data_IF_920556434110
#
_entry.id   IF_920556434110
#
_cell.length_a   1.000
_cell.length_b   1.000
_cell.length_c   1.000
_cell.angle_alpha   90.00
_cell.angle_beta   90.00
_cell.angle_gamma   90.00
#
_symmetry.space_group_name_H-M   'P 1'
#
loop_
_entity.id
_entity.type
_entity.pdbx_description
1 polymer ?
#
# COMPACT_ATOMS: atom_id res chain seq x y z
N UNK A 1 -17.11 7.77 -1.45
CA UNK A 1 -17.36 5.87 -2.16
C UNK A 1 -16.00 6.00 -3.45
N UNK A 2 -15.38 4.79 -2.75
CA UNK A 2 -14.58 4.87 -3.75
C UNK A 2 -15.10 3.75 -4.69
N UNK A 3 -15.31 3.90 -6.35
CA UNK A 3 -15.77 2.68 -7.62
C UNK A 3 -14.78 1.93 -6.95
N UNK A 4 -15.57 0.27 -7.23
CA UNK A 4 -15.11 -0.61 -7.36
C UNK A 4 -13.72 -0.38 -8.29
N UNK A 5 -13.57 0.10 -9.31
CA UNK A 5 -12.54 -0.15 -10.77
C UNK A 5 -11.37 0.48 -9.83
N UNK A 6 -11.29 1.38 -9.49
CA UNK A 6 -10.43 2.74 -8.38
C UNK A 6 -10.01 1.31 -7.28
N UNK A 7 -10.49 0.99 -6.54
CA UNK A 7 -10.39 -0.09 -5.33
C UNK A 7 -9.57 -1.39 -6.07
N UNK A 8 -9.77 -2.06 -7.25
CA UNK A 8 -9.16 -2.68 -7.70
C UNK A 8 -7.80 -2.44 -8.71
N UNK A 9 -7.59 -1.21 -8.62
CA UNK A 9 -6.49 -0.31 -9.45
C UNK A 9 -5.35 -0.10 -8.07
N UNK A 10 -6.38 0.60 -6.83
CA UNK A 10 -5.14 0.21 -5.33
C UNK A 10 -4.84 -1.29 -4.86
N UNK A 11 -5.91 -2.25 -5.18
CA UNK A 11 -4.81 -3.34 -4.94
C UNK A 11 -3.92 -3.74 -5.66
N UNK A 12 -3.88 -3.43 -7.05
CA UNK A 12 -2.55 -3.78 -8.27
C UNK A 12 -1.79 -2.72 -7.71
N UNK A 13 -1.92 -1.90 -7.00
CA UNK A 13 -0.58 -0.78 -6.00
C UNK A 13 0.21 -1.50 -5.28
N UNK A 14 -0.81 -2.31 -4.41
CA UNK A 14 -0.31 -2.35 -2.70
C UNK A 14 0.08 -3.84 -3.40
N UNK A 15 -0.36 -4.67 -4.22
CA UNK A 15 0.08 -5.75 -4.44
C UNK A 15 1.70 -6.18 -5.40
N UNK A 16 1.58 -4.75 -5.96
CA UNK A 16 3.15 -4.59 -6.72
C UNK A 16 4.24 -4.12 -5.47
N UNK A 17 4.08 -3.08 -4.57
CA UNK A 17 4.71 -2.73 -3.46
C UNK A 17 4.96 -4.08 -2.40
N UNK A 18 4.05 -5.08 -2.39
CA UNK A 18 4.42 -6.30 -1.28
C UNK A 18 5.42 -6.93 -2.29
N UNK A 19 5.67 -7.20 -3.28
CA UNK A 19 5.98 -7.77 -4.43
C UNK A 19 7.18 -7.51 -5.10
N UNK A 20 7.09 -6.46 -5.07
CA UNK A 20 8.31 -5.73 -6.25
C UNK A 20 9.48 -4.89 -5.42
N UNK A 21 10.60 -4.72 -5.57
CA UNK A 21 12.11 -4.53 -5.03
C UNK A 21 12.28 -2.96 -4.12
N UNK A 22 10.94 -2.63 -4.51
CA UNK A 22 10.75 -0.71 -3.92
C UNK A 22 9.61 -0.87 -3.01
N UNK A 23 9.54 -0.20 -2.19
CA UNK A 23 10.74 0.39 -1.59
C UNK A 23 11.76 -0.47 -0.90
N UNK A 24 12.90 0.04 -0.82
CA UNK A 24 13.87 -1.06 -0.27
C UNK A 24 14.21 -0.62 1.12
N UNK A 25 14.70 -1.71 2.01
CA UNK A 25 15.02 -1.66 3.19
C UNK A 25 14.67 -2.92 4.23
N UNK A 26 15.13 -2.78 5.46
CA UNK A 26 15.13 -3.93 6.18
C UNK A 26 13.56 -3.36 6.71
N UNK A 27 12.94 -2.70 7.27
CA UNK A 27 12.13 -2.07 7.83
C UNK A 27 11.01 -2.44 6.61
N UNK A 28 11.22 -1.91 5.32
CA UNK A 28 9.90 -1.94 4.37
C UNK A 28 10.46 -3.68 4.16
N UNK A 29 11.10 -4.80 4.33
CA UNK A 29 10.55 -6.31 3.84
C UNK A 29 10.09 -6.66 5.29
N UNK A 30 10.28 -6.33 7.04
CA UNK A 30 9.71 -6.11 7.78
C UNK A 30 7.65 -6.27 7.63
N UNK A 31 7.70 -4.41 7.01
CA UNK A 31 6.22 -4.77 6.25
C UNK A 31 5.46 -5.26 5.49
N UNK A 32 6.57 -6.16 4.56
CA UNK A 32 5.86 -7.06 4.03
C UNK A 32 5.73 -8.11 4.40
N UNK A 33 6.59 -9.00 4.96
CA UNK A 33 6.09 -9.55 6.05
C UNK A 33 4.92 -9.60 6.95
N UNK A 34 4.66 -8.47 7.69
CA UNK A 34 3.62 -8.23 8.52
C UNK A 34 2.33 -8.19 7.78
N UNK A 35 1.82 -7.62 6.71
CA UNK A 35 1.24 -7.82 5.84
C UNK A 35 0.64 -9.21 4.71
N UNK A 36 1.86 -10.06 4.89
CA UNK A 36 1.89 -11.43 4.28
C UNK A 36 1.16 -12.53 5.55
N UNK A 37 1.68 -11.56 7.12
CA UNK A 37 1.22 -12.71 7.56
C UNK A 37 -0.45 -12.28 8.58
N UNK A 38 -0.21 -10.78 8.44
CA UNK A 38 -1.77 -10.36 9.01
C UNK A 38 -2.36 -8.99 8.53
N UNK A 39 -2.62 -9.64 7.28
CA UNK A 39 -3.63 -8.14 6.27
C UNK A 39 -4.64 -7.68 6.48
N UNK A 40 -5.22 -8.38 7.15
CA UNK A 40 -6.89 -7.66 8.09
C UNK A 40 -6.43 -7.01 9.01
N UNK A 41 -5.43 -6.52 9.71
CA UNK A 41 -5.30 -6.29 11.24
C UNK A 41 -4.45 -4.66 11.25
N UNK A 42 -4.55 -4.24 12.15
CA UNK A 42 -4.19 -3.00 12.52
C UNK A 42 -2.44 -2.67 11.92
N UNK A 43 -2.07 -4.09 12.72
CA UNK A 43 -0.04 -3.96 12.14
C UNK A 43 -0.22 -4.37 10.44
N UNK A 44 -1.41 -5.04 9.55
CA UNK A 44 -1.23 -5.16 8.10
C UNK A 44 -1.69 -3.74 7.40
N UNK A 45 -2.85 -3.12 8.41
CA UNK A 45 -2.65 -1.84 7.78
C UNK A 45 -1.93 -0.43 7.93
N UNK A 46 -1.08 -0.36 9.57
CA UNK A 46 0.13 0.28 9.65
C UNK A 46 1.49 0.09 8.24
N UNK A 47 1.61 -1.51 8.41
CA UNK A 47 2.70 -1.88 7.11
C UNK A 47 2.64 -1.24 5.82
N UNK A 48 0.97 -1.61 5.56
CA UNK A 48 0.84 -0.87 3.89
C UNK A 48 0.77 0.77 4.36
N UNK A 49 0.95 1.57 5.12
CA UNK A 49 0.97 2.18 5.16
C UNK A 49 1.95 2.79 4.76
N UNK A 50 3.01 2.45 5.72
CA UNK A 50 4.52 2.55 5.48
C UNK A 50 5.35 1.91 4.62
N UNK A 51 4.43 0.93 4.18
CA UNK A 51 5.17 0.73 2.26
C UNK A 51 4.96 1.48 1.59
N UNK A 52 3.37 2.76 1.32
CA UNK A 52 3.18 3.47 0.66
C UNK A 52 3.88 4.62 0.71
N UNK A 53 4.45 5.25 1.68
CA UNK A 53 4.75 5.85 2.78
C UNK A 53 6.38 6.21 2.40
N UNK A 54 7.12 4.97 2.52
CA UNK A 54 8.59 4.40 1.88
C UNK A 54 8.61 4.50 0.43
N UNK A 55 7.38 4.15 -0.40
CA UNK A 55 7.50 4.41 -2.00
C UNK A 55 7.39 5.71 -2.00
N UNK A 56 6.72 6.67 -1.77
CA UNK A 56 6.90 8.19 -1.95
C UNK A 56 8.07 8.30 -1.82
N UNK A 57 9.25 8.13 -1.04
CA UNK A 57 10.24 8.66 -0.87
C UNK A 57 11.70 7.75 -1.33
N UNK A 58 11.38 6.48 -2.20
CA UNK A 58 12.19 6.09 -2.66
C UNK A 58 11.99 6.26 -4.50
N UNK A 59 13.29 6.83 -4.81
CA UNK A 59 13.76 7.25 -6.25
C UNK A 59 13.53 6.17 -7.27
N UNK A 60 13.33 5.14 -6.92
CA UNK A 60 13.09 3.74 -7.61
C UNK A 60 11.88 4.00 -8.30
N UNK A 61 10.81 5.27 -7.26
CA UNK A 61 9.25 4.77 -7.81
C UNK A 61 8.84 5.47 -8.86
N UNK A 62 8.54 5.10 -9.89
CA UNK A 62 8.15 5.71 -10.88
C UNK A 62 6.95 6.84 -10.77
N UNK A 63 7.29 7.68 -11.31
CA UNK A 63 5.79 9.16 -11.14
C UNK A 63 4.52 8.67 -11.67
N UNK A 64 4.16 7.86 -12.20
CA UNK A 64 2.97 7.03 -12.49
C UNK A 64 2.42 6.37 -11.09
N UNK A 65 3.21 5.68 -10.56
CA UNK A 65 3.04 5.16 -9.24
C UNK A 65 2.95 5.74 -8.18
N UNK A 66 3.92 7.22 -7.89
CA UNK A 66 3.96 7.75 -7.09
C UNK A 66 2.42 8.46 -6.84
N UNK A 67 1.84 8.76 -8.27
CA UNK A 67 0.89 9.76 -8.33
C UNK A 67 -0.40 8.81 -7.51
N UNK A 68 -0.26 7.68 -7.86
CA UNK A 68 -1.64 6.41 -7.46
C UNK A 68 -1.23 6.30 -5.87
N UNK A 69 -0.13 5.97 -5.44
CA UNK A 69 0.78 6.10 -3.75
C UNK A 69 0.09 7.37 -3.25
N UNK A 70 0.04 8.67 -3.82
CA UNK A 70 -0.41 9.92 -3.45
C UNK A 70 -1.96 9.76 -3.10
N UNK A 71 -2.46 9.11 -3.89
CA UNK A 71 -3.66 9.61 -4.04
C UNK A 71 -4.55 8.27 -3.24
N UNK A 72 -3.99 7.34 -3.41
CA UNK A 72 -4.27 6.18 -2.18
C UNK A 72 -4.40 6.28 -1.06
N UNK A 73 -2.96 7.51 -0.26
CA UNK A 73 -2.65 7.58 0.91
C UNK A 73 -3.66 8.63 0.93
N UNK A 74 -4.03 9.73 0.12
CA UNK A 74 -4.95 10.70 0.53
C UNK A 74 -6.56 10.39 0.82
N UNK A 75 -7.14 8.88 0.21
CA UNK A 75 -7.91 8.19 0.44
C UNK A 75 -8.19 7.32 1.81
N UNK A 76 -7.21 6.84 1.75
CA UNK A 76 -7.15 6.61 3.24
C UNK A 76 -6.96 7.36 4.48
N UNK A 77 -6.71 8.56 4.27
CA UNK A 77 -6.85 9.75 5.51
C UNK A 77 -7.69 9.99 5.78
N UNK A 78 -8.43 10.36 4.48
CA UNK A 78 -9.84 11.03 4.83
C UNK A 78 -11.15 9.88 4.83
N UNK A 79 -10.26 8.41 5.66
CA UNK A 79 -11.48 7.02 5.80
C UNK A 79 -11.97 6.92 4.64
N UNK A 80 -12.07 7.32 3.38
CA UNK A 80 -12.75 7.12 1.88
C UNK A 80 -12.23 5.69 1.65
N UNK A 81 -11.07 4.96 2.38
CA UNK A 81 -10.68 3.48 1.79
C UNK A 81 -9.79 3.03 3.12
N UNK A 82 -10.28 2.09 3.43
CA UNK A 82 -9.26 1.43 4.23
C UNK A 82 -8.11 0.00 3.67
N UNK A 83 -6.91 0.28 4.19
CA UNK A 83 -5.76 -0.52 3.70
C UNK A 83 -6.20 -1.64 3.89
N UNK A 84 -6.15 -1.98 5.33
CA UNK A 84 -6.42 -3.62 5.95
C UNK A 84 -7.90 -4.09 4.75
N UNK A 85 -8.75 -3.45 4.41
CA UNK A 85 -9.84 -4.12 3.47
C UNK A 85 -9.44 -4.38 2.34
N UNK A 86 -8.33 -3.50 1.75
CA UNK A 86 -7.83 -4.05 0.40
C UNK A 86 -6.19 -4.88 0.33
N UNK A 87 -5.85 -5.04 1.44
CA UNK A 87 -4.63 -5.99 1.35
C UNK A 87 -5.58 -7.65 1.73
N UNK A 88 -6.46 -7.30 2.76
CA UNK A 88 -6.92 -8.29 3.09
C UNK A 88 -7.92 -9.71 1.91
N UNK A 89 -8.33 -8.95 1.24
CA UNK A 89 -9.24 -9.53 -0.14
C UNK A 89 -8.05 -9.86 -1.46
N UNK A 90 -7.44 -10.69 -0.72
CA UNK A 90 -6.37 -11.18 -2.01
C UNK A 90 -7.35 -12.38 -2.64
#
# INVERSE_FOLDING_TARGET
MTGPEEAERWRGILARLQRGPAPQGEEFELCREVIAAAPGTAEGREAARRLLEGAMADAATSIADAQEVMRLLKAASRGAVDLADLIARR
#
